data_IF_346985177298
#
_entry.id   IF_346985177298
#
_cell.length_a   1.000
_cell.length_b   1.000
_cell.length_c   1.000
_cell.angle_alpha   90.00
_cell.angle_beta   90.00
_cell.angle_gamma   90.00
#
_symmetry.space_group_name_H-M   'P 1'
#
loop_
_entity.id
_entity.type
_entity.pdbx_description
1 polymer ?
#
# COMPACT_ATOMS: atom_id res chain seq x y z
N UNK A 1 -47.29 -46.04 36.16
CA UNK A 1 -47.00 -46.86 37.19
C UNK A 1 -45.87 -47.90 36.82
N UNK A 2 -45.01 -47.92 37.01
CA UNK A 2 -43.39 -48.68 36.84
C UNK A 2 -43.18 -48.38 35.67
N UNK A 3 -41.53 -48.15 35.51
CA UNK A 3 -40.51 -48.51 36.14
C UNK A 3 -39.74 -50.07 35.85
N UNK A 4 -38.62 -50.09 35.40
CA UNK A 4 -37.16 -51.16 35.39
C UNK A 4 -36.68 -51.06 34.22
N UNK A 5 -35.63 -50.30 33.99
CA UNK A 5 -34.31 -50.49 34.70
C UNK A 5 -33.14 -51.91 34.68
N UNK A 6 -32.42 -52.02 33.55
CA UNK A 6 -31.24 -52.12 34.46
C UNK A 6 -29.64 -52.25 33.18
N UNK A 7 -28.99 -52.15 34.03
CA UNK A 7 -27.53 -51.03 33.24
C UNK A 7 -26.67 -52.51 32.63
N UNK A 8 -25.35 -52.19 31.83
CA UNK A 8 -24.32 -52.34 31.84
C UNK A 8 -23.65 -53.63 31.69
N UNK A 9 -23.22 -53.62 30.46
CA UNK A 9 -21.98 -54.29 30.54
C UNK A 9 -20.57 -53.51 29.33
N UNK A 10 -19.94 -52.59 30.20
CA UNK A 10 -18.40 -52.14 29.52
C UNK A 10 -17.74 -53.66 29.44
N UNK A 11 -16.39 -53.44 28.64
CA UNK A 11 -14.78 -54.45 28.27
C UNK A 11 -15.54 -56.23 27.41
N UNK A 12 -14.93 -55.61 26.52
CA UNK A 12 -14.24 -56.59 26.11
C UNK A 12 -13.52 -56.16 24.52
N UNK A 13 -13.02 -55.53 24.01
CA UNK A 13 -12.28 -56.37 22.58
C UNK A 13 -11.06 -54.34 22.28
N UNK A 14 -10.49 -55.19 23.44
CA UNK A 14 -8.44 -54.25 23.13
C UNK A 14 -7.82 -55.58 22.53
N UNK A 15 -6.97 -55.41 21.57
CA UNK A 15 -6.07 -56.18 20.72
C UNK A 15 -6.57 -56.52 19.52
N UNK A 16 -6.40 -55.75 18.93
CA UNK A 16 -5.30 -56.37 17.41
C UNK A 16 -5.24 -55.13 16.42
N UNK A 17 -3.91 -54.52 16.51
CA UNK A 17 -3.68 -53.81 14.99
C UNK A 17 -3.20 -52.15 15.74
N UNK A 18 -1.90 -52.80 16.34
CA UNK A 18 -1.17 -51.80 16.71
C UNK A 18 0.22 -52.23 16.50
N UNK A 19 0.85 -52.44 15.03
CA UNK A 19 2.10 -51.82 15.15
C UNK A 19 2.40 -52.00 13.76
N UNK A 20 3.57 -50.46 13.31
CA UNK A 20 4.45 -50.48 12.48
C UNK A 20 3.80 -50.55 10.87
N UNK A 21 3.43 -48.86 10.22
CA UNK A 21 4.73 -48.72 9.42
C UNK A 21 4.25 -47.06 9.54
N UNK A 22 5.31 -46.25 9.89
CA UNK A 22 4.99 -44.86 9.54
C UNK A 22 5.35 -44.82 8.06
N UNK A 23 4.11 -44.30 7.93
CA UNK A 23 4.21 -43.35 5.82
C UNK A 23 4.12 -41.89 6.23
N UNK A 24 5.08 -41.09 7.13
CA UNK A 24 5.05 -39.35 7.19
C UNK A 24 4.57 -39.13 5.92
N UNK A 25 4.09 -38.37 5.38
CA UNK A 25 3.10 -38.16 3.96
C UNK A 25 2.97 -36.58 4.48
N UNK A 26 3.59 -36.26 4.80
CA UNK A 26 4.38 -34.63 5.05
C UNK A 26 3.98 -34.07 3.41
N UNK A 27 2.58 -34.07 3.20
CA UNK A 27 2.41 -33.81 1.68
C UNK A 27 1.99 -32.00 2.40
N UNK A 28 3.70 -31.34 1.89
CA UNK A 28 3.26 -30.42 1.82
C UNK A 28 2.55 -29.74 0.77
N UNK A 29 1.65 -28.93 1.31
CA UNK A 29 0.62 -28.63 1.04
C UNK A 29 1.34 -27.10 -0.30
N UNK A 30 1.98 -27.29 -0.95
CA UNK A 30 2.64 -26.25 -1.74
C UNK A 30 1.53 -24.84 -2.00
N UNK A 31 1.23 -24.30 -1.33
CA UNK A 31 0.72 -23.28 -1.54
C UNK A 31 0.16 -23.04 -3.02
N UNK A 32 -0.56 -23.25 -4.08
CA UNK A 32 -0.30 -22.77 -5.08
C UNK A 32 -0.78 -21.16 -4.55
N UNK A 33 0.84 -20.39 -5.14
CA UNK A 33 1.11 -19.02 -4.72
C UNK A 33 0.18 -17.95 -6.35
N UNK A 34 -1.71 -18.27 -6.02
CA UNK A 34 -1.66 -17.24 -7.11
C UNK A 34 -1.66 -16.05 -6.80
N UNK A 35 -0.78 -15.73 -8.12
CA UNK A 35 -0.43 -14.28 -8.60
C UNK A 35 -1.70 -13.20 -8.30
N UNK A 36 -1.47 -12.35 -7.47
CA UNK A 36 -2.29 -11.32 -6.85
C UNK A 36 -2.61 -10.31 -8.09
N UNK A 37 -3.78 -9.74 -7.94
CA UNK A 37 -4.31 -8.73 -9.21
C UNK A 37 -3.71 -7.69 -8.17
N UNK A 38 -3.20 -6.79 -8.91
CA UNK A 38 -2.74 -5.43 -8.20
C UNK A 38 -2.74 -4.11 -8.79
N UNK A 39 -3.74 -3.49 -8.33
CA UNK A 39 -3.47 -1.97 -9.12
C UNK A 39 -2.66 -0.96 -7.93
N UNK A 40 -2.03 0.15 -8.52
CA UNK A 40 -1.56 1.17 -8.16
C UNK A 40 -2.04 2.59 -8.19
N UNK A 41 -2.43 3.44 -7.13
CA UNK A 41 -2.67 4.48 -7.47
C UNK A 41 -1.46 5.58 -5.86
N UNK A 42 -1.09 6.32 -7.58
CA UNK A 42 0.43 6.64 -6.81
C UNK A 42 -0.11 8.10 -7.65
N UNK A 43 1.11 9.25 -6.68
CA UNK A 43 1.19 10.67 -6.66
C UNK A 43 2.92 10.68 -7.23
N UNK A 44 3.49 9.52 -7.44
CA UNK A 44 4.92 9.49 -8.24
C UNK A 44 5.91 10.32 -7.31
N UNK A 45 6.38 10.08 -6.18
CA UNK A 45 7.50 10.81 -5.46
C UNK A 45 8.03 9.69 -6.28
N UNK A 46 9.96 10.21 -5.60
CA UNK A 46 10.74 9.19 -5.77
C UNK A 46 11.09 7.91 -4.52
N UNK A 47 9.78 8.06 -3.82
CA UNK A 47 9.68 6.75 -2.97
C UNK A 47 8.54 5.67 -3.50
N UNK A 48 7.58 6.85 -4.82
CA UNK A 48 6.64 5.69 -4.72
C UNK A 48 7.44 4.72 -5.83
N UNK A 49 8.27 5.26 -6.84
CA UNK A 49 9.43 4.99 -7.65
C UNK A 49 9.96 3.48 -6.98
N UNK A 50 10.15 3.45 -6.13
CA UNK A 50 10.63 2.43 -5.45
C UNK A 50 9.44 1.15 -5.17
N UNK A 51 8.42 1.87 -4.49
CA UNK A 51 7.08 0.90 -4.58
C UNK A 51 6.61 -0.24 -5.90
N UNK A 52 6.36 1.22 -6.69
CA UNK A 52 6.28 0.27 -8.15
C UNK A 52 6.92 -0.54 -8.69
N UNK A 53 8.90 -0.51 -8.50
CA UNK A 53 9.66 -1.34 -8.99
C UNK A 53 9.63 -2.52 -8.06
N UNK A 54 9.65 -2.52 -6.76
CA UNK A 54 9.00 -3.57 -6.17
C UNK A 54 8.10 -4.24 -6.24
N UNK A 55 6.81 -3.80 -7.05
CA UNK A 55 5.76 -4.41 -7.73
C UNK A 55 6.18 -4.93 -8.69
N UNK A 56 6.54 -4.15 -9.48
CA UNK A 56 7.12 -4.73 -10.96
C UNK A 56 7.99 -5.81 -10.97
N UNK A 57 9.21 -6.36 -9.99
CA UNK A 57 9.55 -7.41 -9.76
C UNK A 57 9.45 -8.32 -9.05
N UNK A 58 7.79 -8.76 -8.48
CA UNK A 58 7.30 -9.79 -7.89
C UNK A 58 6.47 -10.95 -9.18
N UNK A 59 6.28 -11.40 -8.72
CA UNK A 59 5.33 -12.26 -9.45
C UNK A 59 4.05 -12.48 -9.43
N UNK A 60 3.50 -11.08 -9.45
CA UNK A 60 2.16 -10.63 -8.91
C UNK A 60 1.50 -10.19 -10.11
N UNK A 61 0.65 -9.88 -11.00
CA UNK A 61 -0.10 -9.27 -11.82
C UNK A 61 -0.45 -8.03 -11.82
N UNK A 62 0.32 -6.31 -12.25
CA UNK A 62 -0.19 -5.82 -11.81
C UNK A 62 -0.91 -5.02 -12.96
N UNK A 63 -1.97 -5.18 -12.92
CA UNK A 63 -2.85 -4.46 -14.02
C UNK A 63 -2.97 -3.19 -14.63
N UNK A 64 -2.94 -2.45 -13.55
CA UNK A 64 -2.65 -0.72 -14.12
C UNK A 64 -2.06 0.32 -13.03
N UNK A 65 -1.59 1.20 -13.65
CA UNK A 65 -1.20 2.64 -12.68
C UNK A 65 -2.18 3.78 -12.55
N UNK A 66 -2.89 3.85 -11.48
CA UNK A 66 -3.34 5.52 -11.48
C UNK A 66 -2.99 6.13 -10.89
N UNK A 67 -2.56 7.44 -11.38
CA UNK A 67 -1.97 8.85 -11.21
C UNK A 67 -3.21 9.49 -10.57
N UNK A 68 -2.51 10.44 -9.86
CA UNK A 68 -2.93 11.59 -8.69
C UNK A 68 -2.15 12.77 -8.66
N UNK A 69 -2.51 13.74 -8.27
CA UNK A 69 -1.83 14.91 -7.53
C UNK A 69 -1.49 14.46 -6.61
N UNK A 70 0.00 15.26 -6.70
CA UNK A 70 0.25 15.28 -4.49
C UNK A 70 1.52 15.47 -4.14
N UNK A 71 2.82 14.70 -4.37
CA UNK A 71 4.04 15.04 -4.48
C UNK A 71 4.09 16.28 -5.42
N UNK A 72 3.36 15.92 -6.72
CA UNK A 72 3.72 17.01 -7.51
C UNK A 72 2.69 16.90 -8.55
N UNK A 73 2.34 18.11 -9.71
CA UNK A 73 1.39 17.96 -10.66
C UNK A 73 0.86 16.72 -11.10
N UNK A 74 -0.10 16.22 -11.73
CA UNK A 74 -0.84 14.86 -11.96
C UNK A 74 0.37 14.97 -13.51
N UNK A 75 0.35 15.68 -14.24
CA UNK A 75 1.20 15.72 -15.32
C UNK A 75 2.65 15.11 -15.38
N UNK A 76 3.21 15.95 -14.21
CA UNK A 76 4.51 15.18 -13.60
C UNK A 76 4.39 13.48 -13.30
N UNK A 77 3.53 13.62 -12.18
CA UNK A 77 2.97 12.24 -12.04
C UNK A 77 3.15 10.77 -13.10
N UNK A 78 2.49 11.11 -13.95
CA UNK A 78 1.95 11.05 -15.37
C UNK A 78 3.43 10.00 -16.07
N UNK A 79 4.33 11.12 -16.04
CA UNK A 79 5.35 11.19 -16.80
C UNK A 79 6.47 10.64 -16.42
N UNK A 80 6.84 10.39 -14.74
CA UNK A 80 7.32 9.64 -14.13
C UNK A 80 6.74 8.60 -13.82
N UNK A 81 5.44 7.89 -13.69
CA UNK A 81 5.13 6.34 -14.04
C UNK A 81 5.63 6.15 -15.38
N UNK A 82 5.42 6.77 -16.59
CA UNK A 82 6.39 6.28 -17.56
C UNK A 82 7.42 5.84 -17.79
N UNK A 83 8.44 6.91 -17.78
CA UNK A 83 9.73 6.95 -17.23
C UNK A 83 9.73 5.58 -16.37
N UNK A 84 9.31 5.72 -15.55
CA UNK A 84 9.56 4.48 -14.01
C UNK A 84 9.45 3.00 -14.71
N UNK A 85 7.90 2.27 -15.98
CA UNK A 85 7.90 1.82 -16.72
C UNK A 85 9.04 1.18 -17.84
N UNK A 86 9.40 2.12 -18.53
CA UNK A 86 10.48 2.17 -19.38
C UNK A 86 11.70 1.55 -18.78
N UNK A 87 11.83 2.46 -17.21
CA UNK A 87 12.87 1.56 -16.93
C UNK A 87 12.95 -0.03 -16.80
N UNK A 88 12.07 -0.43 -16.31
CA UNK A 88 11.57 -1.82 -15.99
C UNK A 88 10.72 -2.79 -16.78
N UNK A 89 11.10 -2.29 -18.38
CA UNK A 89 10.51 -2.37 -19.45
C UNK A 89 8.93 -3.32 -19.39
N UNK A 90 8.08 -2.49 -18.68
CA UNK A 90 7.23 -2.83 -18.34
C UNK A 90 6.16 -1.92 -19.03
N UNK A 91 6.25 -1.55 -20.09
CA UNK A 91 5.22 -0.64 -21.16
C UNK A 91 3.75 -1.39 -21.43
N UNK A 92 4.18 -2.35 -21.35
CA UNK A 92 2.98 -3.30 -21.18
C UNK A 92 1.02 -3.06 -20.06
N UNK A 93 2.28 -2.53 -18.80
CA UNK A 93 0.88 -1.50 -18.27
C UNK A 93 0.04 -0.78 -18.42
N UNK A 94 -1.19 -0.30 -18.41
CA UNK A 94 -1.50 0.84 -18.55
C UNK A 94 -1.89 1.44 -17.66
N UNK A 95 -1.28 3.03 -17.43
CA UNK A 95 -1.53 4.21 -17.34
C UNK A 95 -2.54 4.89 -16.79
N UNK A 96 -3.43 5.04 -16.10
CA UNK A 96 -4.82 6.22 -16.16
C UNK A 96 -4.26 7.63 -15.65
N UNK A 97 -4.54 8.42 -16.06
CA UNK A 97 -4.60 9.80 -15.63
C UNK A 97 -5.79 9.92 -14.62
N UNK A 98 -5.71 10.56 -13.49
CA UNK A 98 -6.66 11.00 -12.59
C UNK A 98 -6.84 12.17 -12.10
N UNK A 99 -7.04 12.44 -10.83
CA UNK A 99 -7.69 13.72 -10.12
C UNK A 99 -6.35 14.33 -10.08
N UNK A 100 -6.68 15.99 -9.94
CA UNK A 100 -5.21 17.16 -10.64
C UNK A 100 -5.26 17.85 -9.26
N UNK A 101 -6.61 17.52 -8.21
CA UNK A 101 -6.57 18.12 -7.31
C UNK A 101 -7.61 17.51 -6.14
N UNK A 102 -8.08 17.89 -5.03
CA UNK A 102 -8.43 17.12 -4.12
C UNK A 102 -10.06 17.62 -4.40
N UNK A 103 -11.17 16.60 -3.48
CA UNK A 103 -12.50 16.83 -4.00
C UNK A 103 -13.24 18.17 -3.33
N UNK A 104 -12.54 18.67 -2.59
CA UNK A 104 -13.40 20.21 -1.91
C UNK A 104 -11.67 20.91 -2.06
N UNK A 105 -12.14 22.32 -3.15
CA UNK A 105 -11.11 23.10 -3.23
C UNK A 105 -11.04 24.38 -2.23
N UNK A 106 -10.06 25.16 -1.47
CA UNK A 106 -10.13 26.03 -0.76
C UNK A 106 -9.73 26.02 0.49
N UNK A 107 -9.10 25.16 0.66
CA UNK A 107 -8.77 25.08 2.68
C UNK A 107 -7.14 24.84 2.20
N UNK A 108 -6.54 24.59 1.03
CA UNK A 108 -5.07 24.53 1.10
C UNK A 108 -4.14 24.72 -0.17
N UNK A 109 -3.96 25.77 -0.40
CA UNK A 109 -2.41 25.89 -0.84
C UNK A 109 -1.50 25.59 -0.69
N UNK A 110 -1.32 23.94 0.00
CA UNK A 110 -0.32 23.38 0.44
C UNK A 110 0.66 24.07 -0.87
N UNK A 111 1.87 24.85 -0.14
CA UNK A 111 3.09 25.10 -0.60
C UNK A 111 4.30 24.02 -0.46
N UNK A 112 3.75 23.66 -2.18
CA UNK A 112 4.90 22.40 -2.43
C UNK A 112 6.15 22.52 -1.49
N UNK A 113 6.99 22.02 -0.52
CA UNK A 113 8.07 22.02 -0.35
C UNK A 113 9.28 21.41 -1.18
N UNK A 114 8.55 20.70 -2.30
CA UNK A 114 9.17 20.27 -3.36
C UNK A 114 10.06 18.99 -3.01
N UNK A 115 9.76 17.93 -1.98
CA UNK A 115 10.53 17.18 -0.94
C UNK A 115 11.58 16.21 -2.04
N UNK A 116 10.58 15.71 -3.07
CA UNK A 116 11.45 15.02 -4.24
C UNK A 116 12.12 16.14 -5.01
N UNK A 117 11.63 16.89 -5.18
CA UNK A 117 11.84 18.10 -6.82
C UNK A 117 11.10 18.44 -7.27
N UNK A 118 11.03 19.18 -8.25
CA UNK A 118 9.55 20.44 -8.63
C UNK A 118 8.84 18.92 -9.62
N UNK A 119 9.46 18.36 -10.39
CA UNK A 119 9.19 17.59 -11.21
C UNK A 119 8.72 15.93 -10.49
N UNK A 120 9.07 15.94 -8.80
CA UNK A 120 8.70 14.93 -7.93
C UNK A 120 9.69 13.65 -8.19
N UNK A 121 10.54 13.80 -8.52
CA UNK A 121 11.42 12.73 -9.21
C UNK A 121 13.07 13.12 -9.52
N UNK A 122 13.50 13.69 -8.77
CA UNK A 122 15.08 14.27 -8.26
C UNK A 122 15.47 15.54 -9.54
N UNK A 123 14.61 16.22 -10.31
CA UNK A 123 14.88 16.73 -11.34
C UNK A 123 16.12 16.91 -12.36
N UNK A 124 15.67 15.20 -12.72
CA UNK A 124 17.14 14.35 -13.32
C UNK A 124 16.81 15.07 -15.18
N UNK A 125 17.82 15.20 -15.59
CA UNK A 125 17.25 14.86 -17.30
C UNK A 125 17.25 13.64 -17.70
N UNK A 126 16.16 12.85 -17.67
CA UNK A 126 15.97 11.63 -18.27
C UNK A 126 16.21 11.28 -19.60
N UNK A 127 16.87 10.86 -20.08
CA UNK A 127 17.61 10.79 -21.63
C UNK A 127 17.46 9.72 -22.16
N UNK A 128 16.20 8.45 -21.79
CA UNK A 128 16.16 7.73 -22.42
C UNK A 128 14.88 7.95 -23.02
N UNK A 129 14.68 7.29 -24.19
CA UNK A 129 12.78 7.18 -25.22
C UNK A 129 11.61 6.58 -23.67
N UNK A 130 10.99 7.69 -23.84
CA UNK A 130 9.79 6.63 -22.88
C UNK A 130 9.04 5.74 -23.51
N UNK A 131 9.15 4.33 -23.35
CA UNK A 131 8.14 3.79 -24.55
C UNK A 131 7.00 3.61 -23.60
N UNK A 132 6.72 3.56 -22.84
CA UNK A 132 5.14 3.96 -22.05
C UNK A 132 4.40 4.43 -22.42
N UNK A 133 2.85 4.91 -22.42
CA UNK A 133 2.08 5.81 -22.43
C UNK A 133 0.69 5.42 -21.75
N UNK A 134 0.23 6.75 -21.73
CA UNK A 134 -1.01 6.58 -21.24
C UNK A 134 -2.04 6.42 -21.95
N UNK A 135 -3.00 5.76 -21.25
CA UNK A 135 -4.23 5.52 -21.53
C UNK A 135 -5.55 6.45 -21.28
N UNK A 136 -5.34 7.37 -22.60
CA UNK A 136 -6.55 8.51 -22.64
C UNK A 136 -8.19 8.28 -22.39
N UNK A 137 -8.29 7.05 -22.59
CA UNK A 137 -9.87 6.34 -23.05
C UNK A 137 -10.32 6.91 -21.61
N UNK A 138 -10.06 7.02 -21.01
CA UNK A 138 -10.84 7.49 -19.54
C UNK A 138 -10.06 7.75 -18.26
N UNK A 139 -10.87 8.60 -17.29
CA UNK A 139 -10.42 8.61 -16.05
C UNK A 139 -9.80 7.96 -15.24
N UNK A 140 -8.87 7.73 -14.33
CA UNK A 140 -8.55 7.08 -13.01
C UNK A 140 -9.77 6.15 -12.81
N UNK A 141 -10.15 7.03 -12.14
CA UNK A 141 -11.22 6.53 -10.80
C UNK A 141 -12.92 5.50 -11.57
N UNK A 142 -12.41 5.89 -13.24
CA UNK A 142 -13.43 4.92 -14.45
C UNK A 142 -12.65 3.82 -14.13
N UNK A 143 -11.24 4.10 -14.59
CA UNK A 143 -10.85 2.22 -15.09
C UNK A 143 -10.74 1.70 -13.76
N UNK A 144 -10.33 2.19 -12.30
CA UNK A 144 -10.53 1.48 -11.09
C UNK A 144 -12.01 0.72 -11.25
N UNK A 145 -12.90 1.34 -11.55
CA UNK A 145 -14.23 0.89 -11.45
C UNK A 145 -14.90 -0.44 -12.54
N UNK A 146 -14.16 -0.66 -13.50
CA UNK A 146 -14.31 -0.70 -14.73
C UNK A 146 -13.36 -2.40 -14.16
N UNK A 147 -11.93 -2.27 -13.57
CA UNK A 147 -11.03 -3.60 -13.12
C UNK A 147 -11.51 -3.85 -12.30
N UNK A 148 -12.22 -3.81 -10.94
CA UNK A 148 -12.73 -3.69 -9.85
C UNK A 148 -14.02 -4.96 -10.49
N UNK A 149 -14.72 -4.39 -11.19
CA UNK A 149 -15.85 -5.00 -11.88
C UNK A 149 -15.47 -6.06 -12.73
N UNK A 150 -14.70 -6.53 -13.22
CA UNK A 150 -14.46 -7.02 -13.96
C UNK A 150 -14.08 -8.36 -13.68
N UNK A 151 -12.65 -8.21 -12.01
CA UNK A 151 -12.51 -8.92 -11.58
C UNK A 151 -12.65 -8.95 -10.16
N UNK A 152 -14.22 -8.72 -9.76
CA UNK A 152 -14.60 -8.71 -8.67
C UNK A 152 -13.63 -9.69 -7.10
N UNK A 153 -13.75 -9.15 -5.90
CA UNK A 153 -12.61 -9.83 -4.62
C UNK A 153 -11.75 -10.36 -5.08
N UNK A 154 -10.98 -9.92 -6.45
CA UNK A 154 -9.83 -10.73 -6.69
C UNK A 154 -8.54 -9.13 -6.43
N UNK A 155 -8.84 -8.17 -6.53
CA UNK A 155 -7.85 -7.17 -6.85
C UNK A 155 -7.61 -6.71 -5.39
N UNK A 156 -6.35 -6.49 -5.22
CA UNK A 156 -5.52 -5.50 -4.22
C UNK A 156 -5.41 -4.58 -4.85
N UNK A 157 -5.63 -2.93 -4.20
CA UNK A 157 -5.26 -2.00 -4.53
C UNK A 157 -4.79 -1.31 -3.57
N UNK A 158 -3.26 -0.54 -3.83
CA UNK A 158 -2.30 -0.12 -3.40
C UNK A 158 -2.42 1.14 -3.45
N UNK A 159 -2.88 2.12 -2.57
CA UNK A 159 -2.76 3.62 -2.63
C UNK A 159 -2.00 3.83 -1.87
N UNK A 160 -1.19 4.60 -2.07
CA UNK A 160 0.18 5.16 -1.63
C UNK A 160 0.34 7.16 -2.22
N UNK A 161 -0.72 7.53 -2.78
CA UNK A 161 -0.99 9.04 -3.16
C UNK A 161 -2.50 9.20 -2.14
N UNK A 162 -2.78 10.92 -2.38
CA UNK A 162 -3.95 11.42 -2.00
C UNK A 162 -5.33 10.45 -2.35
N UNK A 163 -6.01 10.28 -1.69
CA UNK A 163 -7.58 9.12 -1.62
C UNK A 163 -8.43 9.86 -2.75
N UNK A 164 -8.57 10.83 -3.41
CA UNK A 164 -9.35 11.51 -4.36
C UNK A 164 -9.57 10.66 -5.73
N UNK A 165 -8.59 9.55 -6.44
CA UNK A 165 -9.08 8.89 -7.27
C UNK A 165 -10.29 7.55 -6.53
N UNK A 166 -9.81 7.05 -5.76
CA UNK A 166 -10.54 6.24 -4.68
C UNK A 166 -11.59 6.95 -4.44
N UNK A 167 -11.67 7.95 -3.91
CA UNK A 167 -12.91 8.85 -3.22
C UNK A 167 -13.73 9.23 -4.79
N UNK A 168 -13.32 9.66 -5.84
CA UNK A 168 -14.12 9.54 -6.88
C UNK A 168 -14.87 8.36 -7.48
N UNK A 169 -13.81 7.31 -7.63
CA UNK A 169 -14.66 6.04 -7.53
C UNK A 169 -15.38 5.41 -6.64
N UNK A 170 -15.49 5.95 -5.25
CA UNK A 170 -16.78 5.87 -4.32
C UNK A 170 -18.04 6.29 -4.88
N UNK A 171 -17.43 7.55 -4.97
CA UNK A 171 -18.85 8.26 -5.24
C UNK A 171 -19.60 7.94 -6.49
N UNK A 172 -19.35 7.24 -7.54
CA UNK A 172 -19.62 6.92 -8.98
C UNK A 172 -20.20 5.84 -8.48
N UNK A 173 -19.24 4.71 -7.17
CA UNK A 173 -19.90 3.57 -7.75
C UNK A 173 -19.55 3.15 -5.98
N UNK A 174 -20.77 3.68 -5.55
CA UNK A 174 -20.97 3.37 -4.14
C UNK A 174 -20.39 1.77 -2.95
N UNK A 175 -21.08 0.61 -4.07
CA UNK A 175 -19.79 -0.36 -3.71
C UNK A 175 -18.50 -0.52 -3.96
N UNK A 176 -17.91 0.14 -4.36
CA UNK A 176 -16.67 0.25 -5.03
C UNK A 176 -15.34 -0.54 -4.09
N UNK A 177 -15.22 -0.54 -3.20
CA UNK A 177 -14.33 -0.83 -1.70
C UNK A 177 -15.05 -2.17 -1.70
N UNK A 178 -16.18 -3.05 -1.78
CA UNK A 178 -17.14 -4.29 -1.46
C UNK A 178 -16.09 -5.19 -2.39
N UNK A 179 -15.66 -4.78 -3.82
CA UNK A 179 -14.98 -5.45 -5.24
C UNK A 179 -13.89 -5.90 -5.07
N UNK A 180 -12.94 -4.66 -3.66
CA UNK A 180 -11.21 -5.30 -3.81
C UNK A 180 -11.15 -6.49 -3.05
N UNK A 181 -10.27 -7.13 -2.72
CA UNK A 181 -9.61 -8.38 -1.95
C UNK A 181 -9.49 -7.28 -0.67
N UNK A 182 -8.59 -6.79 -1.23
CA UNK A 182 -7.43 -5.93 0.05
C UNK A 182 -7.51 -4.46 -0.17
N UNK A 183 -7.57 -3.26 0.48
CA UNK A 183 -7.20 -1.94 -0.10
C UNK A 183 -5.76 -1.65 1.01
N UNK A 184 -4.90 -1.53 0.82
CA UNK A 184 -4.16 -0.91 1.33
C UNK A 184 -3.62 0.69 1.52
N UNK A 185 -3.25 1.10 2.25
CA UNK A 185 -3.26 2.78 2.19
C UNK A 185 -2.18 3.20 3.16
N UNK A 186 -1.45 3.68 2.56
CA UNK A 186 -0.38 4.61 3.17
C UNK A 186 -0.75 5.75 3.97
N UNK A 187 -0.50 6.23 4.96
CA UNK A 187 -0.82 7.27 5.25
C UNK A 187 -1.58 7.22 6.68
N UNK A 188 -1.96 8.89 7.24
CA UNK A 188 -2.10 8.84 8.47
C UNK A 188 -1.39 8.52 9.53
N UNK A 189 -1.11 9.49 10.37
CA UNK A 189 -0.70 9.43 12.03
C UNK A 189 -1.88 8.92 12.53
N UNK A 190 -1.51 7.66 13.36
CA UNK A 190 -2.10 7.40 14.86
C UNK A 190 -1.08 7.21 16.19
N UNK A 191 -0.46 7.74 16.30
CA UNK A 191 0.20 8.50 17.60
C UNK A 191 0.58 9.59 18.09
N UNK A 192 0.12 10.95 16.75
CA UNK A 192 0.07 12.12 16.71
C UNK A 192 1.45 12.88 16.36
N UNK A 193 1.96 12.08 15.90
CA UNK A 193 3.15 11.91 14.95
C UNK A 193 2.87 12.10 13.31
N UNK A 194 2.89 13.73 12.93
CA UNK A 194 3.20 13.89 11.43
C UNK A 194 3.66 14.18 10.50
N UNK A 195 4.01 14.36 9.19
CA UNK A 195 5.03 15.38 8.46
C UNK A 195 4.47 16.98 8.16
N UNK A 196 2.86 16.71 7.84
CA UNK A 196 2.53 18.64 7.97
C UNK A 196 2.27 19.04 9.17
N UNK A 197 1.71 18.83 10.05
CA UNK A 197 1.40 19.05 11.07
C UNK A 197 1.36 17.75 12.42
N UNK A 198 1.47 18.59 13.69
CA UNK A 198 1.39 17.86 14.68
C UNK A 198 -0.20 16.57 13.89
N UNK A 199 -0.19 15.19 14.28
CA UNK A 199 -1.06 14.48 14.38
C UNK A 199 -1.70 14.11 12.67
N UNK A 200 -0.68 14.91 11.90
CA UNK A 200 -1.76 15.32 10.67
C UNK A 200 -0.17 14.65 9.45
N UNK A 201 -0.67 13.82 8.18
CA UNK A 201 -0.29 12.73 7.47
C UNK A 201 -0.54 13.72 6.14
N UNK A 202 0.55 13.86 4.99
CA UNK A 202 0.61 14.42 4.03
C UNK A 202 -0.28 13.89 2.98
N UNK A 203 -0.74 12.50 2.77
CA UNK A 203 -1.49 11.94 2.26
C UNK A 203 -2.93 12.40 2.59
N UNK A 204 -3.16 12.11 3.69
CA UNK A 204 -4.69 12.10 4.36
C UNK A 204 -4.71 13.95 4.73
N UNK A 205 -3.62 14.69 4.74
CA UNK A 205 -4.13 16.29 4.40
C UNK A 205 -4.31 16.92 3.22
N UNK A 206 -3.69 16.03 2.40
CA UNK A 206 -3.95 16.03 0.70
C UNK A 206 -5.53 16.21 0.43
N UNK A 207 -6.52 14.90 1.10
CA UNK A 207 -7.65 15.18 0.50
C UNK A 207 -8.17 14.57 2.12
N UNK A 208 -8.91 14.87 2.98
CA UNK A 208 -9.92 14.39 4.06
C UNK A 208 -10.65 13.89 3.83
N UNK A 209 -11.52 14.80 2.91
CA UNK A 209 -12.93 14.48 2.26
C UNK A 209 -12.42 12.53 1.46
N UNK A 210 -11.95 12.42 1.03
CA UNK A 210 -11.85 11.15 0.43
C UNK A 210 -11.68 10.15 1.00
N UNK A 211 -10.57 10.63 2.50
CA UNK A 211 -10.31 9.52 3.52
C UNK A 211 -10.97 9.22 4.47
N UNK A 212 -12.02 10.50 4.68
CA UNK A 212 -13.26 10.32 4.94
C UNK A 212 -14.82 9.25 4.49
N UNK A 213 -14.11 9.22 2.85
CA UNK A 213 -15.53 7.93 2.26
C UNK A 213 -14.78 7.00 2.09
N UNK A 214 -13.27 6.32 2.12
CA UNK A 214 -12.97 5.55 2.10
C UNK A 214 -12.92 4.58 3.76
N UNK A 215 -13.13 5.43 4.99
CA UNK A 215 -12.62 4.48 6.08
C UNK A 215 -14.26 4.92 7.43
N UNK A 216 -14.84 5.42 7.06
CA UNK A 216 -16.54 5.93 7.21
C UNK A 216 -17.25 4.96 6.57
N UNK A 217 -16.94 3.63 6.17
CA UNK A 217 -17.33 2.56 6.00
C UNK A 217 -17.29 1.19 6.55
N UNK A 218 -18.22 0.03 6.43
CA UNK A 218 -17.92 -1.19 7.31
C UNK A 218 -16.77 -2.18 6.76
N UNK A 219 -16.25 -1.02 5.46
CA UNK A 219 -15.31 -2.36 4.79
C UNK A 219 -14.18 -2.18 5.40
N UNK A 220 -12.93 -3.07 5.77
CA UNK A 220 -11.88 -3.04 6.55
C UNK A 220 -10.87 -2.76 5.68
N UNK A 221 -10.19 -1.28 5.43
CA UNK A 221 -8.78 -1.69 5.31
C UNK A 221 -7.56 -1.79 5.39
N UNK A 222 -6.24 -1.65 5.17
CA UNK A 222 -5.25 -2.07 5.61
C UNK A 222 -4.34 -0.69 5.70
N UNK A 223 -4.52 0.12 7.14
CA UNK A 223 -3.22 1.48 6.74
C UNK A 223 -2.25 1.18 7.77
N UNK A 224 -1.10 1.91 6.66
CA UNK A 224 -0.03 1.92 6.93
C UNK A 224 0.56 2.88 7.51
N UNK A 225 0.87 3.56 8.68
CA UNK A 225 0.87 5.13 9.11
C UNK A 225 2.47 5.09 8.74
N UNK A 226 2.18 6.78 8.60
CA UNK A 226 3.67 7.59 8.58
C UNK A 226 4.71 7.21 9.66
N UNK A 227 4.13 6.86 11.16
CA UNK A 227 4.72 6.30 12.14
C UNK A 227 5.75 4.92 12.27
N UNK A 228 5.18 4.30 11.39
CA UNK A 228 5.55 2.86 11.00
C UNK A 228 6.80 2.70 10.39
N UNK A 229 6.46 4.23 9.21
CA UNK A 229 7.65 4.20 8.60
C UNK A 229 8.66 4.27 9.00
N UNK A 230 8.66 5.80 9.50
CA UNK A 230 9.78 6.25 10.36
C UNK A 230 10.01 5.40 11.66
N UNK A 231 9.50 4.79 12.11
CA UNK A 231 10.55 3.95 13.12
C UNK A 231 10.88 2.92 12.51
N UNK A 232 10.59 2.25 11.54
CA UNK A 232 11.37 0.93 10.51
C UNK A 232 12.41 1.98 9.78
N UNK A 233 13.01 2.30 10.92
CA UNK A 233 14.58 3.44 10.33
C UNK A 233 15.81 2.70 9.48
N UNK A 234 15.94 3.01 8.44
CA UNK A 234 16.92 2.46 7.59
C UNK A 234 18.23 3.85 7.46
N UNK A 235 19.42 3.56 7.81
CA UNK A 235 20.17 4.36 8.05
C UNK A 235 20.56 5.07 6.30
N UNK A 236 20.58 6.63 6.24
CA UNK A 236 21.17 7.00 4.95
C UNK A 236 22.54 6.19 4.33
N UNK A 237 23.50 5.53 4.87
CA UNK A 237 24.48 4.99 4.81
C UNK A 237 24.20 3.52 4.18
N UNK A 238 22.95 2.77 4.81
CA UNK A 238 23.16 1.49 3.96
C UNK A 238 22.13 1.64 2.52
N UNK A 239 21.54 2.68 2.62
CA UNK A 239 20.65 3.49 1.41
C UNK A 239 21.76 3.89 0.20
N UNK A 240 22.73 4.49 0.28
CA UNK A 240 23.87 4.69 -0.50
C UNK A 240 25.34 3.55 -0.49
N UNK A 241 25.60 3.20 0.24
CA UNK A 241 26.81 1.88 0.39
C UNK A 241 26.13 1.16 0.10
N UNK A 242 25.26 0.19 0.21
CA UNK A 242 24.67 -1.10 -0.09
C UNK A 242 23.46 -1.09 -1.19
N UNK A 243 22.53 -1.07 -0.69
CA UNK A 243 21.50 -0.70 -1.67
C UNK A 243 22.03 0.35 -2.83
N UNK A 244 22.41 1.48 -2.99
CA UNK A 244 22.96 2.20 -3.95
C UNK A 244 24.10 1.85 -5.10
N UNK A 245 24.57 0.75 -4.34
CA UNK A 245 25.87 0.10 -4.98
C UNK A 245 25.54 -0.83 -5.99
N UNK A 246 24.04 -1.69 -6.03
CA UNK A 246 24.37 -2.49 -6.96
C UNK A 246 23.99 -2.08 -7.97
N UNK A 247 24.63 -2.64 -9.44
CA UNK A 247 24.45 -2.49 -10.08
C UNK A 247 23.35 -2.63 -11.13
N UNK A 248 22.33 -2.50 -11.38
CA UNK A 248 21.07 -2.55 -12.20
C UNK A 248 20.40 -1.25 -12.27
N UNK A 249 19.73 -1.21 -13.74
CA UNK A 249 19.04 -0.16 -14.00
C UNK A 249 17.91 0.37 -12.90
N UNK A 250 17.26 -0.48 -12.11
CA UNK A 250 16.26 0.11 -11.03
C UNK A 250 17.38 1.01 -10.22
N UNK A 251 18.56 0.33 -9.59
CA UNK A 251 19.31 1.29 -8.22
C UNK A 251 20.17 2.43 -9.14
N UNK A 252 20.02 2.38 -10.38
CA UNK A 252 20.94 3.81 -11.52
C UNK A 252 19.93 4.86 -11.38
N UNK A 253 18.48 4.32 -11.54
CA UNK A 253 17.81 5.29 -11.89
C UNK A 253 17.08 6.05 -10.37
N UNK A 254 16.47 5.07 -9.19
CA UNK A 254 16.63 5.69 -7.86
C UNK A 254 17.38 6.50 -7.27
N UNK A 255 18.67 6.09 -7.22
CA UNK A 255 19.94 7.00 -7.06
C UNK A 255 19.90 8.94 -7.98
N UNK A 256 19.24 8.51 -9.34
CA UNK A 256 18.78 10.21 -9.53
C UNK A 256 17.55 10.08 -9.01
N UNK A 257 16.41 9.28 -9.17
CA UNK A 257 15.23 9.89 -8.44
C UNK A 257 15.43 10.47 -7.29
N UNK A 258 16.13 9.92 -6.77
CA UNK A 258 16.20 10.29 -4.89
C UNK A 258 17.33 11.46 -4.53
N UNK A 259 17.97 11.89 -5.73
CA UNK A 259 19.45 12.69 -5.51
C UNK A 259 18.80 13.87 -4.90
N UNK A 260 17.36 14.68 -4.63
CA UNK A 260 17.45 15.70 -3.66
C UNK A 260 16.73 15.24 -2.43
N UNK A 261 16.01 14.24 -2.53
CA UNK A 261 15.25 13.71 -1.11
C UNK A 261 16.56 13.33 -0.10
N UNK A 262 17.23 12.48 -0.73
CA UNK A 262 18.62 11.87 0.22
C UNK A 262 19.42 13.39 0.52
N UNK A 263 19.57 14.37 0.20
CA UNK A 263 19.90 15.37 1.16
C UNK A 263 19.27 15.95 2.15
N UNK A 264 18.12 15.63 2.53
CA UNK A 264 16.87 16.32 3.24
C UNK A 264 17.40 15.72 4.68
N UNK A 265 17.47 14.37 4.67
CA UNK A 265 17.90 13.78 5.72
C UNK A 265 18.56 12.90 6.42
N UNK A 266 19.49 12.38 7.42
CA UNK A 266 20.03 11.43 8.14
C UNK A 266 19.53 9.85 7.52
N UNK A 267 18.40 9.88 7.55
CA UNK A 267 17.82 8.43 7.18
C UNK A 267 16.86 8.46 6.02
N UNK A 268 17.10 7.47 5.46
CA UNK A 268 16.29 6.99 3.81
C UNK A 268 14.90 6.58 4.59
N UNK A 269 13.84 8.02 3.94
CA UNK A 269 11.97 7.60 4.22
C UNK A 269 11.72 6.90 2.62
N UNK A 270 11.21 6.11 2.84
CA UNK A 270 10.77 4.95 2.11
C UNK A 270 9.42 4.71 2.21
N UNK A 271 8.40 5.00 2.53
CA UNK A 271 7.49 4.78 3.63
C UNK A 271 6.66 4.08 1.98
N UNK A 272 6.12 4.17 1.02
CA UNK A 272 5.92 4.26 -0.15
C UNK A 272 6.49 2.52 -0.69
N UNK A 273 7.32 2.54 -0.61
CA UNK A 273 8.27 1.22 -0.75
C UNK A 273 7.30 0.06 0.23
N UNK A 274 7.73 0.37 2.01
CA UNK A 274 7.69 -0.13 2.72
C UNK A 274 5.58 -0.84 2.47
N UNK A 275 4.80 -0.03 2.18
CA UNK A 275 3.43 0.06 1.98
C UNK A 275 3.42 -1.24 0.68
N UNK A 276 4.46 -1.00 0.01
CA UNK A 276 4.20 -1.98 -1.01
C UNK A 276 5.00 -3.29 -0.77
N UNK A 277 6.04 -3.25 0.04
CA UNK A 277 6.65 -4.58 0.73
C UNK A 277 5.33 -5.46 1.65
N UNK A 278 4.70 -4.74 2.46
CA UNK A 278 3.76 -5.30 3.39
C UNK A 278 2.49 -5.96 2.72
N UNK A 279 2.18 -5.55 1.30
CA UNK A 279 1.31 -6.10 0.33
C UNK A 279 1.74 -7.19 -0.42
N UNK A 280 2.84 -7.01 -0.93
CA UNK A 280 3.66 -8.35 -1.18
C UNK A 280 4.31 -9.53 -0.26
N UNK A 281 4.78 -8.89 0.87
CA UNK A 281 4.50 -10.28 1.89
C UNK A 281 4.30 -9.79 3.16
N UNK A 282 3.08 -10.00 3.56
CA UNK A 282 2.58 -10.10 4.93
C UNK A 282 3.02 -10.18 5.57
N UNK A 283 3.61 -11.26 5.72
CA UNK A 283 4.76 -11.70 7.05
C UNK A 283 5.66 -10.63 7.70
N UNK A 284 6.02 -9.80 6.83
CA UNK A 284 6.86 -8.43 7.21
C UNK A 284 6.29 -7.99 8.41
N UNK A 285 4.77 -7.97 8.39
CA UNK A 285 4.09 -7.38 9.32
C UNK A 285 4.61 -8.03 10.90
N UNK A 286 5.07 -7.40 11.80
CA UNK A 286 5.24 -7.99 12.94
C UNK A 286 4.21 -7.64 14.20
N UNK A 287 3.60 -6.47 13.86
CA UNK A 287 2.44 -6.54 14.71
C UNK A 287 1.44 -4.99 14.20
N UNK A 288 0.02 -5.50 14.40
CA UNK A 288 -1.09 -4.98 13.74
C UNK A 288 -1.95 -5.23 15.19
N UNK A 289 -3.34 -3.85 14.56
CA UNK A 289 -4.26 -4.08 15.53
C UNK A 289 -5.38 -4.09 14.40
N UNK A 290 -6.65 -4.39 14.89
CA UNK A 290 -8.06 -4.31 13.67
C UNK A 290 -9.01 -3.54 14.57
N UNK A 291 -9.14 -1.80 14.37
CA UNK A 291 -10.15 -1.17 15.26
C UNK A 291 -10.86 -0.43 14.24
N UNK A 292 -11.52 0.60 14.99
CA UNK A 292 -12.35 1.49 14.31
C UNK A 292 -11.60 2.95 14.28
N UNK A 293 -11.58 3.74 12.97
CA UNK A 293 -10.66 4.79 12.84
C UNK A 293 -11.74 5.87 12.54
N UNK A 294 -12.04 7.24 12.42
CA UNK A 294 -12.38 7.80 12.09
C UNK A 294 -12.05 9.14 11.39
N UNK A 295 -11.91 9.67 10.73
CA UNK A 295 -11.28 10.61 9.63
C UNK A 295 -11.93 11.62 10.05
N UNK A 296 -11.51 13.17 10.46
CA UNK A 296 -11.59 14.39 10.63
C UNK A 296 -11.37 15.17 9.59
N UNK A 297 -12.74 15.77 9.22
CA UNK A 297 -12.45 16.61 7.98
C UNK A 297 -12.90 18.21 8.20
N UNK A 298 -12.92 18.70 9.57
CA UNK A 298 -12.36 20.12 10.18
C UNK A 298 -12.07 20.36 11.17
N UNK A 299 -11.58 21.75 11.77
CA UNK A 299 -11.03 22.35 12.51
C UNK A 299 -9.35 21.88 12.62
N UNK A 300 -8.76 22.28 13.14
CA UNK A 300 -7.03 22.04 13.64
C UNK A 300 -6.66 20.59 13.16
N UNK A 301 -7.74 19.20 13.39
CA UNK A 301 -7.28 18.05 13.20
C UNK A 301 -7.61 17.48 12.17
N UNK A 302 -8.19 18.61 10.63
CA UNK A 302 -8.28 18.40 9.41
C UNK A 302 -7.48 17.45 9.25
N UNK A 303 -7.50 16.43 8.43
CA UNK A 303 -6.94 15.12 7.34
C UNK A 303 -5.63 14.37 8.47
N UNK A 304 -6.52 14.35 9.66
CA UNK A 304 -5.74 12.77 10.86
C UNK A 304 -7.04 12.01 10.79
N UNK A 305 -6.80 11.14 12.25
CA UNK A 305 -7.46 10.43 11.88
C UNK A 305 -7.97 10.06 13.82
N UNK A 306 -9.02 10.08 14.19
CA UNK A 306 -9.58 9.30 15.34
C UNK A 306 -9.21 8.03 15.57
N UNK A 307 -8.26 7.03 16.81
CA UNK A 307 -7.98 5.42 16.39
C UNK A 307 -8.67 5.40 17.78
N UNK A 308 -10.46 4.67 17.68
CA UNK A 308 -10.66 3.42 18.93
C UNK A 308 -9.88 2.67 19.41
N UNK A 309 -8.97 2.87 20.28
CA UNK A 309 -8.02 1.19 20.37
C UNK A 309 -8.55 0.92 21.77
N UNK A 310 -9.50 1.19 22.51
CA UNK A 310 -9.92 0.54 23.49
C UNK A 310 -11.43 0.30 23.64
N UNK A 311 -11.76 0.71 21.89
CA UNK A 311 -13.40 0.21 21.48
C UNK A 311 -14.26 1.04 22.21
N UNK A 312 -14.38 2.23 22.67
CA UNK A 312 -14.82 3.15 23.54
C UNK A 312 -16.59 3.50 22.49
N UNK A 313 -16.48 3.59 21.24
CA UNK A 313 -17.41 4.03 20.49
C UNK A 313 -18.87 2.87 19.90
N UNK A 314 -18.17 2.07 20.01
CA UNK A 314 -18.22 0.40 19.97
C UNK A 314 -18.82 0.27 18.59
N UNK A 315 -18.08 1.21 17.66
CA UNK A 315 -18.39 1.87 15.71
C UNK A 315 -17.62 -0.18 15.81
N UNK A 316 -18.39 -0.58 14.33
CA UNK A 316 -17.83 -1.33 13.44
C UNK A 316 -16.52 -1.11 13.32
N UNK A 317 -15.70 -2.52 13.13
CA UNK A 317 -14.08 -2.18 13.23
C UNK A 317 -13.67 -2.03 10.94
N UNK A 318 -13.06 -1.07 10.84
CA UNK A 318 -12.38 -0.21 9.46
C UNK A 318 -11.49 -0.27 8.78
N UNK A 319 -10.55 -0.62 10.19
CA UNK A 319 -9.26 -0.80 9.94
C UNK A 319 -8.04 -1.55 10.37
N UNK A 320 -7.37 -1.84 9.66
CA UNK A 320 -6.42 -2.74 10.21
C UNK A 320 -4.82 -1.75 10.11
N UNK A 321 -4.60 -1.44 11.67
CA UNK A 321 -3.49 -0.51 11.40
C UNK A 321 -2.31 -1.31 11.41
N UNK A 322 -1.56 -1.23 10.69
CA UNK A 322 0.00 -1.63 10.90
C UNK A 322 0.50 -0.66 11.95
N UNK A 323 1.07 -1.58 13.04
CA UNK A 323 2.16 -0.89 14.03
C UNK A 323 3.51 -1.09 14.20
N UNK A 324 3.89 -2.16 13.59
CA UNK A 324 5.41 -2.64 13.55
C UNK A 324 5.75 -3.68 11.75
N UNK A 325 6.62 -3.37 11.68
CA UNK A 325 7.19 -4.09 10.51
C UNK A 325 8.65 -4.49 10.75
N UNK A 326 8.80 -6.07 10.34
CA UNK A 326 10.40 -6.63 10.07
C UNK A 326 11.03 -5.50 9.08
N UNK A 327 12.04 -4.79 9.67
CA UNK A 327 13.05 -3.81 8.73
C UNK A 327 14.02 -4.37 7.86
N UNK A 328 14.65 -5.83 8.86
CA UNK A 328 15.58 -6.38 8.17
C UNK A 328 15.38 -7.15 7.08
N UNK A 329 14.19 -8.03 7.35
CA UNK A 329 13.44 -8.44 6.34
C UNK A 329 13.07 -7.61 4.68
N UNK A 330 12.65 -6.71 5.09
CA UNK A 330 12.26 -5.50 3.88
C UNK A 330 13.67 -5.30 3.38
N UNK A 331 14.57 -4.68 4.03
CA UNK A 331 15.94 -4.50 3.24
C UNK A 331 16.54 -5.69 2.82
N UNK A 332 16.73 -7.03 3.13
CA UNK A 332 16.72 -7.81 2.07
C UNK A 332 15.86 -8.00 0.93
N UNK A 333 14.38 -8.21 1.01
CA UNK A 333 13.46 -8.14 -0.18
C UNK A 333 14.08 -7.12 -1.11
N UNK A 334 14.56 -5.75 -0.72
CA UNK A 334 15.00 -4.75 -1.71
C UNK A 334 16.37 -5.53 -2.24
N UNK A 335 17.35 -5.97 -1.32
CA UNK A 335 18.63 -6.15 -2.57
C UNK A 335 18.35 -7.41 -3.30
N UNK A 336 17.47 -8.26 -2.68
CA UNK A 336 16.72 -9.58 -3.68
C UNK A 336 16.12 -9.14 -4.89
N UNK A 337 15.49 -7.84 -5.01
CA UNK A 337 14.77 -7.95 -6.21
C UNK A 337 15.36 -6.79 -6.88
N UNK A 338 16.22 -6.16 -6.23
CA UNK A 338 16.96 -4.92 -7.16
C UNK A 338 18.41 -5.28 -7.67
N UNK A 339 18.96 -6.58 -7.28
CA UNK A 339 19.96 -6.95 -7.76
C UNK A 339 20.19 -7.44 -8.99
#
# INVERSE_FOLDING_TARGET
>A
MKKCMFCCNLFTIISFCLLLYSVSSTTFLRSVNVSKKIIIDTDAGADDAVAIFLTLKSEDNVLAITCSYGNTYVENVVINVLKILTVANRSDIPVYKGAHKALINGYNEYNKDNYFGSDGLGDFNFMEEITAKVDESKHAAIALIDLVKQYPYQITLLSIGPSTNVATAIALEPLFLTYLKNHIILGSSVSGVGNISPNIEFNFYQDPEGNYMILNKNTTSVLFPWETAINAYISMDWRINVLGKINSSIVNFLNKAERKSLTKSNSWSISDGMAAAIMLQPQLVTRSIITNVSPVIDGLARGSILVDYTNLTGRPKNAKIIQEIDTDGFQQLLLNKFS
#
